data_IF_227894791050
#
_entry.id   IF_227894791050
#
_cell.length_a   1.000
_cell.length_b   1.000
_cell.length_c   1.000
_cell.angle_alpha   90.00
_cell.angle_beta   90.00
_cell.angle_gamma   90.00
#
_symmetry.space_group_name_H-M   'P 1'
#
loop_
_entity.id
_entity.type
_entity.pdbx_description
1 polymer ?
#
# COMPACT_ATOMS: atom_id res chain seq x y z
N UNK A 1 -8.06 30.53 25.13
CA UNK A 1 -8.77 29.74 24.37
C UNK A 1 -9.11 30.27 22.97
N UNK A 2 -7.89 29.95 22.12
CA UNK A 2 -7.23 30.22 21.02
C UNK A 2 -8.43 30.10 19.73
N UNK A 3 -9.03 30.74 18.51
CA UNK A 3 -9.81 30.58 17.75
C UNK A 3 -8.67 29.22 16.96
N UNK A 4 -9.78 27.87 16.84
CA UNK A 4 -8.86 27.43 15.66
C UNK A 4 -9.23 28.56 14.24
N UNK A 5 -8.30 28.06 13.60
CA UNK A 5 -7.36 28.66 12.11
C UNK A 5 -8.38 27.63 11.28
N UNK A 6 -9.11 28.84 10.40
CA UNK A 6 -10.17 28.42 9.74
C UNK A 6 -9.48 28.50 8.22
N UNK A 7 -8.74 27.28 7.71
CA UNK A 7 -8.13 27.58 6.50
C UNK A 7 -9.09 27.72 5.43
N UNK A 8 -9.07 28.88 5.36
CA UNK A 8 -9.91 29.91 4.00
C UNK A 8 -8.83 28.80 2.90
N UNK A 9 -9.77 28.41 1.65
CA UNK A 9 -9.69 28.06 0.72
C UNK A 9 -9.26 29.36 -0.31
N UNK A 10 -8.41 29.23 -0.75
CA UNK A 10 -7.68 30.40 -1.90
C UNK A 10 -8.56 30.31 -2.91
N UNK A 11 -9.90 30.78 -3.16
CA UNK A 11 -10.27 31.37 -4.54
C UNK A 11 -9.64 32.61 -4.90
N UNK A 12 -9.54 32.87 -5.61
CA UNK A 12 -9.54 33.89 -6.49
C UNK A 12 -9.97 35.79 -5.13
N UNK A 13 -9.27 36.60 -4.93
CA UNK A 13 -10.13 37.74 -4.08
C UNK A 13 -11.08 38.48 -5.28
N UNK A 14 -11.03 37.78 -6.20
CA UNK A 14 -11.97 38.70 -7.42
C UNK A 14 -13.27 37.42 -7.60
N UNK A 15 -14.16 37.84 -7.37
CA UNK A 15 -15.41 36.94 -7.67
C UNK A 15 -15.68 37.04 -9.09
N UNK A 16 -15.93 35.38 -10.02
CA UNK A 16 -16.22 35.46 -10.85
C UNK A 16 -14.89 35.34 -11.72
N UNK A 17 -13.93 35.37 -11.46
CA UNK A 17 -12.64 35.61 -11.96
C UNK A 17 -12.01 33.76 -12.14
N UNK A 18 -11.33 33.97 -13.13
CA UNK A 18 -10.66 32.29 -13.39
C UNK A 18 -9.25 32.56 -13.39
N UNK A 19 -8.21 32.24 -12.91
CA UNK A 19 -6.91 32.06 -12.64
C UNK A 19 -6.25 30.80 -13.44
N UNK A 20 -5.71 30.63 -14.60
CA UNK A 20 -4.76 29.37 -14.66
C UNK A 20 -3.72 29.38 -13.52
N UNK A 21 -4.27 28.23 -12.87
CA UNK A 21 -3.63 27.13 -12.06
C UNK A 21 -2.57 26.44 -13.10
N UNK A 22 -1.54 27.01 -13.20
CA UNK A 22 -0.42 25.86 -13.69
C UNK A 22 0.20 24.58 -13.10
N UNK A 23 -0.34 23.46 -13.03
CA UNK A 23 0.01 22.26 -11.79
C UNK A 23 1.53 21.94 -12.56
N UNK A 24 2.60 22.27 -11.73
CA UNK A 24 3.79 21.55 -12.06
C UNK A 24 3.79 19.92 -11.01
N UNK A 25 4.64 19.11 -11.78
CA UNK A 25 4.76 18.02 -11.33
C UNK A 25 4.83 18.30 -9.64
N UNK A 26 5.02 19.23 -8.77
CA UNK A 26 4.99 19.08 -7.64
C UNK A 26 3.66 19.33 -6.90
N UNK A 27 2.48 20.03 -7.50
CA UNK A 27 1.39 20.33 -7.56
C UNK A 27 1.03 19.33 -7.66
N UNK A 28 0.79 18.48 -8.64
CA UNK A 28 0.33 17.08 -9.49
C UNK A 28 0.59 15.74 -8.18
N UNK A 29 1.93 15.62 -7.92
CA UNK A 29 2.26 15.00 -6.64
C UNK A 29 1.42 14.98 -5.45
N UNK A 30 1.49 16.20 -5.52
CA UNK A 30 0.97 17.04 -3.88
C UNK A 30 -0.73 16.60 -4.05
N UNK A 31 -1.62 16.42 -5.36
CA UNK A 31 -3.29 16.41 -5.40
C UNK A 31 -3.18 14.45 -5.04
N UNK A 32 -1.97 14.18 -5.67
CA UNK A 32 -2.46 12.53 -5.57
C UNK A 32 -1.63 11.59 -4.36
N UNK A 33 -0.97 12.71 -3.86
CA UNK A 33 -0.77 12.20 -2.33
C UNK A 33 -2.15 12.24 -1.43
N UNK A 34 -2.59 13.38 -1.86
CA UNK A 34 -3.86 13.54 -0.77
C UNK A 34 -4.78 12.54 -1.09
N UNK A 35 -5.17 11.77 -2.54
CA UNK A 35 -5.74 10.81 -2.58
C UNK A 35 -5.74 9.49 -1.32
N UNK A 36 -4.12 9.30 -1.23
CA UNK A 36 -3.67 8.18 -0.54
C UNK A 36 -4.62 9.07 1.26
N UNK A 37 -4.43 10.15 1.30
CA UNK A 37 -4.14 10.56 2.66
C UNK A 37 -5.54 10.35 3.38
N UNK A 38 -6.92 10.63 1.85
CA UNK A 38 -8.66 10.80 2.20
C UNK A 38 -8.91 9.44 2.36
N UNK A 39 -8.29 8.34 1.56
CA UNK A 39 -8.30 6.84 2.02
C UNK A 39 -8.29 6.29 3.28
N UNK A 40 -7.12 7.08 4.38
CA UNK A 40 -6.66 6.61 5.39
C UNK A 40 -7.81 7.73 6.54
N UNK A 41 -8.51 8.40 5.86
CA UNK A 41 -9.60 9.17 6.85
C UNK A 41 -10.69 8.73 6.72
N UNK A 42 -11.50 8.97 7.92
CA UNK A 42 -12.62 9.26 8.25
C UNK A 42 -13.12 10.78 8.02
N UNK A 43 -13.83 11.22 7.12
CA UNK A 43 -14.25 12.35 6.67
C UNK A 43 -15.20 12.91 7.05
N UNK A 44 -15.16 14.02 8.32
CA UNK A 44 -16.35 14.46 8.74
C UNK A 44 -16.97 16.37 8.05
N UNK A 45 -17.44 15.97 7.14
CA UNK A 45 -18.15 17.81 6.32
C UNK A 45 -17.01 17.64 5.47
N UNK A 46 -16.74 18.71 5.08
CA UNK A 46 -16.09 19.53 3.59
C UNK A 46 -14.53 19.88 4.28
N UNK A 47 -13.43 18.95 3.53
CA UNK A 47 -11.87 19.24 3.78
C UNK A 47 -11.90 18.98 4.99
N UNK A 48 -12.25 18.49 6.06
CA UNK A 48 -11.77 17.81 7.52
C UNK A 48 -12.31 16.32 7.66
N UNK A 49 -11.08 15.64 8.47
CA UNK A 49 -11.00 13.47 8.92
C UNK A 49 -9.96 13.93 9.73
N UNK A 50 -10.27 12.69 10.04
CA UNK A 50 -9.22 11.54 10.96
C UNK A 50 -8.95 10.78 10.45
N UNK A 51 -7.23 10.58 10.76
CA UNK A 51 -6.78 9.32 10.36
C UNK A 51 -7.85 8.08 11.30
N UNK A 52 -7.87 7.31 10.73
CA UNK A 52 -8.86 5.74 11.19
C UNK A 52 -7.45 5.53 12.05
N UNK A 53 -7.76 5.15 13.39
CA UNK A 53 -7.25 4.93 14.79
C UNK A 53 -6.36 3.40 14.32
N UNK A 54 -7.95 2.55 14.33
CA UNK A 54 -7.12 0.85 13.88
C UNK A 54 -6.34 0.42 12.79
N UNK A 55 -5.24 0.26 13.20
CA UNK A 55 -4.51 -0.55 12.40
C UNK A 55 -5.16 -1.22 11.46
N UNK A 56 -5.91 -2.11 11.49
CA UNK A 56 -6.33 -2.80 11.02
C UNK A 56 -7.28 -2.83 9.93
N UNK A 57 -7.86 -1.85 10.66
CA UNK A 57 -9.01 -0.94 9.66
C UNK A 57 -8.54 -0.24 8.32
N UNK A 58 -7.13 0.18 8.49
CA UNK A 58 -6.12 0.88 7.56
C UNK A 58 -5.78 -0.07 6.77
N UNK A 59 -5.07 -0.78 7.19
CA UNK A 59 -4.82 -2.09 6.06
C UNK A 59 -5.90 -2.98 5.41
N UNK A 60 -7.13 -3.30 6.04
CA UNK A 60 -8.07 -3.36 5.19
C UNK A 60 -8.51 -2.43 4.15
N UNK A 61 -9.02 -1.13 4.71
CA UNK A 61 -9.15 0.27 3.43
C UNK A 61 -7.69 0.40 2.06
N UNK A 62 -6.46 -0.75 2.87
CA UNK A 62 -5.17 -0.41 2.06
C UNK A 62 -5.44 -1.43 1.27
N UNK A 63 -5.92 -2.69 1.31
CA UNK A 63 -6.26 -3.93 0.95
C UNK A 63 -7.73 -3.37 -0.55
N UNK A 64 -8.30 -2.70 0.24
CA UNK A 64 -9.08 -2.81 -0.31
C UNK A 64 -9.30 -1.55 -1.62
N UNK A 65 -8.21 -0.65 -1.43
CA UNK A 65 -7.75 -0.16 -2.40
C UNK A 65 -6.56 -0.56 -3.46
N UNK A 66 -6.15 -1.40 -3.52
CA UNK A 66 -5.10 -2.32 -4.31
C UNK A 66 -6.14 -3.53 -5.24
N UNK A 67 -7.13 -3.80 -4.40
CA UNK A 67 -8.23 -4.64 -5.29
C UNK A 67 -8.84 -3.89 -6.16
N UNK A 68 -8.99 -2.62 -5.91
CA UNK A 68 -9.64 -1.77 -6.70
C UNK A 68 -8.70 -1.24 -8.03
N UNK A 69 -7.69 -1.12 -7.45
CA UNK A 69 -6.86 -0.88 -8.74
C UNK A 69 -6.54 -2.40 -9.92
N UNK A 70 -6.37 -3.16 -8.86
CA UNK A 70 -6.26 -4.47 -10.13
C UNK A 70 -7.76 -4.58 -10.82
N UNK A 71 -8.98 -4.10 -10.27
CA UNK A 71 -10.27 -4.40 -10.93
C UNK A 71 -10.37 -3.30 -11.47
N UNK A 72 -9.51 -2.22 -11.75
CA UNK A 72 -10.28 -1.01 -12.32
C UNK A 72 -11.59 -0.61 -12.09
N UNK A 73 -11.78 -0.62 -10.58
CA UNK A 73 -12.97 0.37 -9.96
C UNK A 73 -12.54 1.49 -9.48
N UNK A 74 -11.13 1.68 -8.86
CA UNK A 74 -10.61 2.85 -8.52
C UNK A 74 -11.25 4.42 -9.17
N UNK A 75 -10.85 4.99 -8.62
CA UNK A 75 -11.07 6.55 -9.95
C UNK A 75 -9.85 6.60 -10.74
N UNK A 76 -10.54 6.75 -12.26
CA UNK A 76 -9.82 7.15 -13.24
C UNK A 76 -8.93 5.08 -13.82
N UNK A 77 -10.10 4.43 -13.18
CA UNK A 77 -9.82 3.37 -13.70
C UNK A 77 -10.53 2.53 -14.96
N UNK A 78 -10.29 1.97 -15.76
CA UNK A 78 -10.49 1.70 -17.16
C UNK A 78 -11.10 -0.11 -17.44
N UNK A 79 -12.31 -0.14 -16.76
CA UNK A 79 -12.50 -1.99 -17.39
C UNK A 79 -11.51 -2.72 -18.03
N UNK A 80 -11.45 -2.03 -19.61
CA UNK A 80 -10.48 -2.76 -20.68
C UNK A 80 -9.42 -3.20 -20.39
N UNK A 81 -8.97 -2.56 -19.30
CA UNK A 81 -7.53 -2.21 -19.00
C UNK A 81 -6.90 -3.40 -17.75
N UNK A 82 -8.35 -4.20 -17.20
CA UNK A 82 -8.48 -5.09 -15.89
C UNK A 82 -6.82 -5.91 -15.81
N UNK A 83 -6.04 -5.96 -14.81
CA UNK A 83 -4.70 -6.55 -14.75
C UNK A 83 -3.73 -6.06 -15.29
N UNK A 84 -3.86 -4.73 -16.01
CA UNK A 84 -2.30 -4.05 -16.05
C UNK A 84 -1.69 -3.64 -14.86
N UNK A 85 -2.28 -3.65 -13.75
CA UNK A 85 -1.82 -3.43 -11.91
C UNK A 85 -1.63 -4.68 -11.43
N UNK A 86 -0.75 -5.70 -12.03
CA UNK A 86 -1.07 -7.07 -12.02
C UNK A 86 -0.35 -7.53 -10.10
N UNK A 87 0.61 -6.32 -9.60
CA UNK A 87 0.86 -6.60 -8.11
C UNK A 87 0.06 -5.97 -7.48
N UNK A 88 -1.03 -5.31 -7.43
CA UNK A 88 -1.56 -4.75 -6.84
C UNK A 88 -2.78 -5.90 -6.25
N UNK A 89 -3.29 -6.82 -7.16
CA UNK A 89 -4.30 -7.97 -6.73
C UNK A 89 -3.45 -8.94 -5.61
N UNK A 90 -2.06 -9.16 -5.44
CA UNK A 90 -0.83 -9.54 -4.50
C UNK A 90 -0.92 -8.92 -3.29
N UNK A 91 -0.88 -7.61 -3.64
CA UNK A 91 -0.82 -6.48 -2.52
C UNK A 91 -1.90 -6.23 -1.67
N UNK A 92 -2.91 -6.55 -2.78
CA UNK A 92 -4.11 -6.85 -1.55
C UNK A 92 -4.13 -7.94 -0.57
N UNK A 93 -4.22 -9.13 -1.18
CA UNK A 93 -4.24 -10.14 -0.12
C UNK A 93 -2.59 -10.09 0.88
N UNK A 94 -1.86 -9.45 0.60
CA UNK A 94 -0.79 -8.89 1.82
C UNK A 94 -1.28 -8.25 2.69
N UNK A 95 -1.75 -7.34 1.85
CA UNK A 95 -2.34 -5.91 3.19
C UNK A 95 -3.66 -6.68 4.01
N UNK A 96 -4.18 -7.91 3.37
CA UNK A 96 -5.35 -8.36 3.87
C UNK A 96 -4.75 -9.00 5.46
N UNK A 97 -3.76 -9.75 4.83
CA UNK A 97 -3.13 -10.74 5.61
C UNK A 97 -2.48 -9.79 7.02
N UNK A 98 -1.88 -8.86 6.51
CA UNK A 98 -1.82 -7.75 7.57
C UNK A 98 -2.54 -7.53 8.52
N UNK A 99 -3.67 -7.01 7.58
CA UNK A 99 -4.94 -6.49 8.78
C UNK A 99 -5.28 -8.04 9.61
N UNK A 100 -5.60 -8.87 9.24
CA UNK A 100 -5.03 -10.19 9.86
C UNK A 100 -4.52 -10.64 10.98
N UNK A 101 -3.58 -10.32 10.97
CA UNK A 101 -2.27 -10.56 11.65
C UNK A 101 -2.69 -9.60 13.34
N UNK A 102 -2.63 -8.00 12.65
CA UNK A 102 -2.79 -6.99 13.58
C UNK A 102 -4.36 -7.45 14.44
N UNK A 103 -5.59 -8.16 13.98
CA UNK A 103 -6.50 -8.55 14.83
C UNK A 103 -5.96 -9.71 15.68
N UNK A 104 -4.87 -10.58 15.68
CA UNK A 104 -4.90 -11.49 16.49
C UNK A 104 -4.17 -11.21 17.90
N UNK A 105 -4.38 -11.51 18.96
CA UNK A 105 -3.93 -10.67 20.10
C UNK A 105 -2.70 -11.00 20.61
N UNK A 106 -2.27 -12.19 20.05
CA UNK A 106 -0.26 -12.72 20.57
C UNK A 106 0.34 -11.60 19.46
N UNK A 107 0.05 -11.26 18.59
CA UNK A 107 0.39 -9.80 17.81
C UNK A 107 0.24 -8.48 18.27
N UNK A 108 -0.93 -8.22 18.69
CA UNK A 108 -0.64 -7.00 19.96
C UNK A 108 -0.11 -6.97 21.14
N UNK A 109 0.39 -8.14 21.37
CA UNK A 109 0.84 -8.19 22.93
C UNK A 109 2.70 -7.87 22.36
N UNK A 110 3.06 -8.57 21.12
CA UNK A 110 4.54 -8.03 20.75
C UNK A 110 4.26 -6.68 19.34
N UNK A 111 4.97 -5.74 20.28
CA UNK A 111 4.66 -4.45 20.07
C UNK A 111 5.47 -4.14 19.07
N UNK A 112 6.87 -4.38 18.87
CA UNK A 112 7.93 -4.43 17.85
C UNK A 112 7.38 -4.75 16.53
N UNK A 113 6.52 -6.09 16.48
CA UNK A 113 5.76 -6.56 15.44
C UNK A 113 4.78 -5.92 14.65
N UNK A 114 3.83 -5.49 15.74
CA UNK A 114 2.65 -4.98 15.25
C UNK A 114 2.85 -3.24 14.79
N UNK A 115 3.90 -2.92 15.46
CA UNK A 115 4.10 -1.47 14.74
C UNK A 115 4.83 -1.22 13.44
N UNK A 116 5.65 -2.38 13.28
CA UNK A 116 6.32 -2.85 12.14
C UNK A 116 5.61 -3.02 11.22
N UNK A 117 4.57 -4.44 11.41
CA UNK A 117 3.73 -4.48 10.45
C UNK A 117 2.59 -3.16 9.74
N UNK A 118 2.33 -2.45 11.14
CA UNK A 118 1.45 -1.35 10.70
C UNK A 118 2.10 -0.28 9.77
N UNK A 119 3.43 0.04 10.31
CA UNK A 119 4.58 1.10 9.70
C UNK A 119 4.84 0.86 7.99
N UNK A 120 4.76 -0.12 8.21
CA UNK A 120 5.26 -0.92 7.01
C UNK A 120 4.17 -0.72 5.76
N UNK A 121 3.02 -1.33 6.08
CA UNK A 121 1.78 -1.38 5.34
C UNK A 121 0.93 0.12 4.95
N UNK A 122 1.08 0.64 6.23
CA UNK A 122 0.78 2.27 5.67
C UNK A 122 1.48 3.00 4.85
N UNK A 123 3.03 3.10 5.20
CA UNK A 123 4.34 3.84 4.32
C UNK A 123 4.44 3.13 3.01
N UNK A 124 4.35 1.97 2.78
CA UNK A 124 3.78 1.50 1.65
C UNK A 124 2.64 2.09 0.82
N UNK A 125 1.70 1.79 1.48
CA UNK A 125 0.70 2.36 0.76
C UNK A 125 0.36 3.59 0.19
N UNK A 126 1.25 4.82 0.88
CA UNK A 126 1.29 6.20 1.02
C UNK A 126 2.58 6.41 -0.44
N UNK A 127 3.32 5.36 -0.78
CA UNK A 127 4.34 5.42 -1.36
C UNK A 127 3.71 4.83 -3.26
N UNK A 128 2.62 2.67 -3.29
CA UNK A 128 2.84 2.82 -4.25
C UNK A 128 1.44 3.10 -4.81
N UNK A 129 0.03 3.56 -3.97
CA UNK A 129 -0.94 4.21 -4.37
C UNK A 129 -0.66 5.22 -4.84
N UNK A 130 0.15 6.11 -4.79
CA UNK A 130 0.55 7.49 -5.59
C UNK A 130 0.90 7.14 -7.07
N UNK A 131 1.90 6.41 -7.41
CA UNK A 131 2.43 6.16 -8.21
C UNK A 131 1.00 5.62 -9.54
N UNK A 132 0.35 4.73 -8.91
CA UNK A 132 -0.73 3.78 -9.69
C UNK A 132 -1.94 4.94 -9.93
N UNK A 133 -2.52 5.62 -8.70
CA UNK A 133 -3.20 6.75 -8.93
C UNK A 133 -2.68 7.87 -10.14
N UNK A 134 -1.63 8.62 -9.54
CA UNK A 134 -1.51 9.11 -10.90
C UNK A 134 -1.34 8.41 -12.52
N UNK A 135 -0.71 7.75 -12.61
CA UNK A 135 -0.82 7.18 -14.26
C UNK A 135 -2.20 6.68 -14.21
N UNK A 136 -2.90 6.09 -13.71
CA UNK A 136 -5.20 6.08 -14.08
C UNK A 136 -5.58 7.58 -13.79
N UNK A 137 -4.89 8.46 -13.35
CA UNK A 137 -5.59 10.02 -13.97
C UNK A 137 -5.28 10.51 -14.53
N UNK A 138 -4.22 10.58 -14.65
CA UNK A 138 -3.37 11.74 -15.62
C UNK A 138 -1.93 11.25 -16.12
N UNK A 139 -2.50 10.00 -16.85
CA UNK A 139 -1.21 9.27 -17.83
C UNK A 139 -0.26 10.54 -18.74
N UNK A 140 -1.27 11.67 -19.39
CA UNK A 140 -0.40 12.37 -20.01
C UNK A 140 0.39 12.64 -19.43
N UNK A 141 0.48 13.33 -18.27
CA UNK A 141 1.59 13.83 -17.45
C UNK A 141 2.50 12.92 -16.59
N UNK A 142 2.49 11.78 -16.05
CA UNK A 142 3.10 11.09 -15.55
C UNK A 142 4.10 10.70 -16.18
N UNK A 143 4.49 10.64 -16.90
CA UNK A 143 5.83 10.45 -17.64
C UNK A 143 6.76 11.65 -17.91
N UNK A 144 6.07 12.49 -17.66
CA UNK A 144 6.54 14.17 -17.59
C UNK A 144 7.46 14.54 -16.16
N UNK A 145 6.63 13.60 -14.69
CA UNK A 145 6.49 13.70 -13.57
C UNK A 145 7.16 13.12 -12.83
N UNK A 146 7.37 11.46 -13.35
CA UNK A 146 7.52 10.04 -12.77
C UNK A 146 9.05 10.23 -11.64
N UNK A 147 9.91 10.93 -12.57
CA UNK A 147 11.17 11.49 -12.30
C UNK A 147 11.18 12.51 -11.15
N UNK A 148 10.25 13.22 -10.43
CA UNK A 148 10.38 14.30 -9.91
C UNK A 148 9.43 13.93 -8.95
N UNK A 149 8.87 13.18 -8.28
CA UNK A 149 8.39 12.36 -6.93
C UNK A 149 9.08 12.80 -5.87
N UNK A 150 8.46 13.88 -5.10
CA UNK A 150 9.73 14.13 -3.99
C UNK A 150 8.78 14.48 -2.55
N UNK A 151 8.46 13.92 -1.53
CA UNK A 151 7.50 14.71 -0.13
C UNK A 151 7.85 15.42 0.23
N UNK A 152 9.37 16.15 -0.11
CA UNK A 152 9.61 17.65 0.62
C UNK A 152 9.75 18.47 -0.36
N UNK A 153 9.03 18.01 -1.75
CA UNK A 153 8.68 19.17 -2.52
C UNK A 153 7.46 19.96 -2.81
N UNK A 154 6.24 18.48 -2.13
CA UNK A 154 5.06 18.87 -1.88
C UNK A 154 4.46 20.07 -1.89
N UNK A 155 3.54 20.44 -2.26
CA UNK A 155 2.36 21.88 -1.57
C UNK A 155 2.57 21.86 -0.12
N UNK A 156 3.35 22.99 0.41
CA UNK A 156 3.13 23.41 2.00
C UNK A 156 1.71 22.82 2.41
N UNK A 157 0.80 22.74 2.04
CA UNK A 157 -0.52 22.23 2.79
C UNK A 157 -0.87 21.24 2.99
N UNK A 158 -0.57 19.98 1.76
CA UNK A 158 0.22 18.82 1.74
C UNK A 158 0.82 18.40 2.99
N UNK A 159 2.56 18.99 2.88
CA UNK A 159 2.95 18.80 3.75
C UNK A 159 2.60 18.93 5.31
N UNK A 160 1.98 19.89 5.80
CA UNK A 160 1.42 20.40 6.91
C UNK A 160 0.47 19.28 7.36
N UNK A 161 -0.57 18.49 6.13
CA UNK A 161 -0.87 17.50 6.25
C UNK A 161 -0.36 15.98 6.60
N UNK A 162 0.91 15.79 5.79
CA UNK A 162 1.54 14.99 6.21
C UNK A 162 1.95 14.57 7.74
N UNK A 163 2.25 16.15 8.56
CA UNK A 163 2.84 15.86 10.18
C UNK A 163 1.72 15.08 10.95
N UNK A 164 0.58 14.68 10.49
CA UNK A 164 -0.11 13.62 11.31
C UNK A 164 -0.36 12.54 10.79
N UNK A 165 1.01 11.92 9.78
CA UNK A 165 0.98 10.43 9.50
C UNK A 165 2.33 9.70 10.86
N UNK A 166 0.97 9.15 11.04
CA UNK A 166 1.95 8.21 12.19
C UNK A 166 3.54 7.78 11.44
N UNK A 167 4.79 7.87 12.10
CA UNK A 167 6.14 7.23 12.07
C UNK A 167 6.63 8.42 10.75
N UNK A 168 5.82 9.77 10.40
CA UNK A 168 6.41 10.59 9.42
C UNK A 168 8.16 11.09 9.39
N UNK A 169 8.50 11.07 10.35
CA UNK A 169 10.10 11.76 10.79
C UNK A 169 10.90 10.61 10.55
N UNK A 170 9.93 9.29 11.11
CA UNK A 170 11.14 8.31 11.03
C UNK A 170 11.05 7.67 9.18
N UNK A 171 9.84 7.72 9.05
CA UNK A 171 10.00 6.66 7.96
C UNK A 171 10.00 8.11 6.61
N UNK A 172 9.78 9.00 6.49
CA UNK A 172 10.07 9.64 5.28
C UNK A 172 11.88 9.84 4.63
N UNK A 173 12.86 9.94 5.80
CA UNK A 173 13.99 9.96 5.50
C UNK A 173 14.42 8.69 4.99
N UNK A 174 14.10 7.37 5.64
CA UNK A 174 14.64 6.13 5.57
C UNK A 174 14.09 5.81 3.71
N UNK A 175 12.97 5.63 3.55
CA UNK A 175 12.39 5.79 2.24
C UNK A 175 12.71 7.13 0.88
N UNK A 176 14.02 8.04 1.62
CA UNK A 176 14.33 8.70 0.57
C UNK A 176 12.77 9.99 0.13
N UNK A 177 12.23 9.95 1.10
CA UNK A 177 11.16 10.93 0.45
C UNK A 177 10.09 10.09 -0.71
N UNK A 178 10.16 9.28 -0.84
CA UNK A 178 9.23 8.40 -1.73
C UNK A 178 9.50 8.67 -3.06
N UNK A 179 11.00 8.75 -3.58
CA UNK A 179 11.55 9.71 -4.56
C UNK A 179 12.42 8.49 -5.84
N UNK A 180 12.41 7.56 -5.02
CA UNK A 180 13.44 6.68 -5.89
C UNK A 180 12.05 5.93 -6.82
N UNK A 181 12.64 5.87 -8.15
CA UNK A 181 11.07 5.31 -9.23
C UNK A 181 12.00 4.49 -10.32
N UNK A 182 13.24 3.96 -9.85
CA UNK A 182 14.32 3.36 -10.81
C UNK A 182 13.16 1.87 -11.49
N UNK A 183 12.36 0.85 -10.01
CA UNK A 183 11.58 -0.03 -10.08
C UNK A 183 9.88 0.28 -10.20
N UNK A 184 9.25 1.17 -10.13
CA UNK A 184 8.44 1.65 -10.23
C UNK A 184 8.46 2.29 -12.22
N UNK A 185 9.27 2.97 -12.47
CA UNK A 185 9.22 3.15 -14.34
C UNK A 185 9.16 1.60 -15.00
N UNK A 186 9.94 0.63 -14.59
CA UNK A 186 9.95 -0.46 -15.09
C UNK A 186 8.70 -1.32 -14.91
N UNK A 187 8.16 -1.17 -13.85
CA UNK A 187 6.64 -1.65 -13.90
C UNK A 187 5.51 -0.71 -14.79
N UNK A 188 6.04 0.18 -14.89
CA UNK A 188 5.04 1.22 -15.64
C UNK A 188 5.08 0.78 -17.01
N UNK A 189 6.73 0.44 -17.43
CA UNK A 189 6.74 0.69 -18.97
C UNK A 189 5.87 -1.09 -19.23
N UNK A 190 6.01 -2.00 -18.27
CA UNK A 190 5.14 -3.26 -18.34
C UNK A 190 4.06 -3.16 -18.08
N UNK A 191 3.26 -2.31 -17.68
CA UNK A 191 1.65 -1.40 -17.59
C UNK A 191 0.83 -1.05 -19.47
N UNK A 192 2.16 -0.22 -19.83
CA UNK A 192 1.92 0.02 -21.30
C UNK A 192 1.94 -1.08 -22.09
N UNK A 193 3.00 -2.05 -21.81
CA UNK A 193 3.08 -3.04 -23.02
C UNK A 193 1.92 -3.76 -23.15
N UNK A 194 1.37 -3.67 -21.68
CA UNK A 194 0.39 -4.77 -21.37
C UNK A 194 -1.25 -4.14 -22.22
N UNK A 195 -1.19 -2.60 -21.81
CA UNK A 195 -2.28 -1.68 -22.58
C UNK A 195 -2.13 -1.82 -24.22
N UNK A 196 -1.18 -2.04 -24.56
CA UNK A 196 -0.76 -2.34 -25.87
C UNK A 196 -1.11 -3.39 -26.93
N UNK A 197 -1.00 -5.09 -25.46
CA UNK A 197 -0.98 -6.30 -26.40
C UNK A 197 -2.12 -6.88 -26.77
N UNK A 198 -2.30 -6.64 -27.85
CA UNK A 198 -3.18 -7.10 -28.77
C UNK A 198 -3.62 -8.72 -28.59
N UNK A 199 -2.30 -9.76 -27.85
CA UNK A 199 -2.49 -10.85 -28.37
C UNK A 199 -3.00 -11.41 -26.50
N UNK A 200 -3.83 -11.56 -26.16
CA UNK A 200 -4.20 -12.31 -24.95
C UNK A 200 -3.00 -13.54 -24.38
N UNK A 201 -2.50 -14.31 -25.06
CA UNK A 201 -1.56 -15.18 -25.00
C UNK A 201 -0.21 -14.76 -24.09
N UNK A 202 -0.03 -13.60 -24.27
CA UNK A 202 1.31 -13.02 -23.90
C UNK A 202 1.18 -12.11 -23.00
N UNK A 203 -0.30 -11.55 -22.59
CA UNK A 203 -0.38 -11.08 -21.38
C UNK A 203 0.03 -11.13 -19.89
N UNK A 204 -0.29 -12.39 -19.61
CA UNK A 204 0.37 -12.95 -18.35
C UNK A 204 1.62 -13.39 -17.70
N UNK A 205 2.77 -13.01 -19.18
CA UNK A 205 4.18 -12.86 -18.85
C UNK A 205 4.25 -11.16 -18.42
N UNK A 206 3.87 -10.35 -18.93
CA UNK A 206 3.56 -9.21 -19.02
C UNK A 206 3.49 -8.33 -17.51
N UNK A 207 2.07 -9.71 -17.51
CA UNK A 207 1.29 -9.21 -15.86
C UNK A 207 2.40 -9.53 -14.64
N UNK A 208 3.41 -10.93 -14.63
CA UNK A 208 3.83 -11.53 -14.15
C UNK A 208 5.23 -10.36 -13.45
N UNK A 209 5.70 -10.27 -15.02
CA UNK A 209 7.28 -8.72 -15.10
C UNK A 209 6.98 -7.36 -14.22
N UNK A 210 5.30 -6.98 -14.23
CA UNK A 210 4.89 -5.72 -13.73
C UNK A 210 4.67 -6.18 -12.50
N UNK A 211 4.65 -7.12 -12.09
CA UNK A 211 4.35 -7.98 -10.52
C UNK A 211 5.96 -7.86 -9.81
N UNK A 212 6.65 -8.55 -10.36
CA UNK A 212 7.87 -8.64 -9.67
C UNK A 212 8.63 -7.35 -9.64
N UNK A 213 8.69 -6.63 -11.02
CA UNK A 213 9.21 -4.98 -10.80
C UNK A 213 8.33 -4.52 -9.75
N UNK A 214 7.67 -4.22 -9.47
CA UNK A 214 6.35 -3.31 -8.14
C UNK A 214 7.08 -4.29 -7.09
N UNK A 215 7.24 -5.65 -6.77
CA UNK A 215 7.93 -6.10 -5.50
C UNK A 215 9.01 -5.65 -5.38
N UNK A 216 10.23 -5.58 -6.33
CA UNK A 216 11.57 -4.99 -6.23
C UNK A 216 11.45 -3.53 -5.16
N UNK A 217 10.88 -2.88 -5.35
CA UNK A 217 10.65 -1.47 -5.45
C UNK A 217 9.68 -1.77 -3.58
N UNK A 218 8.91 -2.60 -3.78
CA UNK A 218 8.02 -2.65 -2.50
C UNK A 218 9.16 -3.07 -1.39
N UNK A 219 10.00 -4.16 -1.36
CA UNK A 219 10.69 -5.03 -0.50
C UNK A 219 12.15 -4.45 -0.51
N UNK A 220 13.00 -3.62 -1.82
CA UNK A 220 14.41 -3.25 -1.60
C UNK A 220 14.40 -1.74 -1.44
N UNK A 221 13.39 -0.69 -1.55
CA UNK A 221 13.17 0.50 -1.83
C UNK A 221 12.66 1.44 -0.57
N UNK A 222 11.36 0.32 -0.19
CA UNK A 222 10.17 0.95 0.92
C UNK A 222 10.67 -0.40 1.74
N UNK A 223 10.72 -1.51 2.25
CA UNK A 223 10.46 -2.08 3.39
C UNK A 223 11.79 -2.42 4.18
N UNK A 224 12.79 -2.71 2.83
CA UNK A 224 14.18 -2.82 3.56
C UNK A 224 14.85 -1.75 4.62
N UNK A 225 14.44 -0.56 4.19
CA UNK A 225 14.99 0.60 4.93
C UNK A 225 14.32 0.70 5.94
N UNK A 226 13.39 0.45 5.40
CA UNK A 226 11.94 1.31 6.89
C UNK A 226 11.74 -0.26 7.87
N UNK A 227 11.75 -1.04 7.81
CA UNK A 227 11.48 -2.66 8.26
C UNK A 227 12.88 -3.35 8.80
N UNK A 228 13.47 -3.76 7.73
CA UNK A 228 13.85 -4.95 7.80
C UNK A 228 15.51 -4.57 8.60
N UNK A 229 15.62 -3.20 8.22
CA UNK A 229 17.35 -2.79 8.36
C UNK A 229 17.45 -1.66 9.68
N UNK A 230 16.11 -1.98 10.44
CA UNK A 230 15.52 -0.99 11.78
C UNK A 230 16.21 -2.05 12.69
N UNK A 231 17.41 -1.33 13.72
CA UNK A 231 17.99 -2.17 14.38
C UNK A 231 17.30 -2.90 15.65
N UNK A 232 16.04 -1.96 16.03
CA UNK A 232 15.16 -2.56 17.07
C UNK A 232 14.21 -4.27 16.12
N UNK A 233 13.97 -3.78 14.89
CA UNK A 233 13.51 -5.00 14.51
C UNK A 233 14.15 -6.30 13.94
N UNK A 234 15.50 -5.92 13.33
CA UNK A 234 16.29 -6.79 13.14
C UNK A 234 16.73 -7.68 14.64
N UNK A 235 16.98 -6.74 15.55
CA UNK A 235 17.52 -7.66 16.69
C UNK A 235 15.86 -8.40 17.33
N UNK A 236 14.76 -8.14 17.13
CA UNK A 236 13.54 -9.11 17.02
C UNK A 236 13.81 -10.57 16.41
N UNK A 237 13.60 -10.12 15.21
CA UNK A 237 13.63 -11.36 14.20
C UNK A 237 14.86 -11.97 14.45
N UNK A 238 15.86 -11.61 14.82
CA UNK A 238 17.08 -12.39 15.28
C UNK A 238 16.34 -13.18 16.21
N UNK A 239 15.87 -12.92 17.34
CA UNK A 239 15.21 -13.52 18.76
C UNK A 239 14.37 -14.18 18.48
N UNK A 240 13.34 -13.94 17.07
CA UNK A 240 12.73 -14.99 16.94
C UNK A 240 12.67 -16.18 15.92
N UNK A 241 14.01 -16.26 15.88
CA UNK A 241 14.54 -17.67 16.05
C UNK A 241 14.86 -18.62 17.10
N UNK A 242 14.86 -17.96 18.26
CA UNK A 242 14.32 -18.65 19.53
C UNK A 242 13.12 -19.39 19.83
N UNK A 243 12.83 -20.50 19.79
CA UNK A 243 11.48 -21.66 19.38
C UNK A 243 10.67 -20.98 20.56
N UNK A 244 11.22 -20.27 21.38
CA UNK A 244 9.76 -19.50 22.21
C UNK A 244 9.36 -18.66 21.45
N UNK A 245 10.08 -17.69 20.79
CA UNK A 245 9.39 -16.94 20.47
C UNK A 245 8.55 -16.56 19.25
N UNK A 246 9.14 -18.10 18.39
CA UNK A 246 8.50 -18.48 17.07
C UNK A 246 7.06 -18.82 17.44
N UNK A 247 6.91 -19.71 18.31
CA UNK A 247 5.61 -20.20 18.75
C UNK A 247 4.44 -18.50 18.60
N UNK A 248 4.94 -17.57 19.48
CA UNK A 248 3.61 -16.30 19.44
C UNK A 248 4.24 -15.41 18.50
N UNK A 249 4.76 -15.87 17.50
CA UNK A 249 4.67 -15.09 16.27
C UNK A 249 3.85 -15.46 15.28
N UNK A 250 2.94 -14.17 14.53
CA UNK A 250 2.24 -14.66 13.35
C UNK A 250 3.14 -15.65 12.55
N UNK A 251 1.79 -16.43 11.82
CA UNK A 251 2.81 -17.63 10.72
C UNK A 251 2.95 -16.47 9.91
N UNK A 252 4.48 -16.75 8.93
CA UNK A 252 4.72 -16.12 7.78
C UNK A 252 3.83 -16.56 6.47
N UNK A 253 3.21 -15.95 6.32
CA UNK A 253 2.25 -16.71 5.43
C UNK A 253 1.10 -15.54 4.68
N UNK A 254 1.09 -15.82 2.94
CA UNK A 254 0.30 -15.21 2.39
C UNK A 254 -1.01 -16.08 1.86
N UNK A 255 -2.06 -15.46 2.28
CA UNK A 255 -3.54 -16.18 2.02
C UNK A 255 -4.51 -15.52 0.52
N UNK A 256 -4.66 -16.40 -0.39
CA UNK A 256 -5.32 -15.90 -1.86
C UNK A 256 -7.22 -16.11 -1.21
N UNK A 257 -7.34 -15.27 -0.57
CA UNK A 257 -9.01 -15.49 0.23
C UNK A 257 -9.26 -14.45 0.94
N UNK A 258 -10.66 -13.77 0.82
CA UNK A 258 -10.96 -12.78 1.73
C UNK A 258 -10.95 -12.90 2.86
N UNK A 259 -10.90 -14.14 3.74
CA UNK A 259 -10.97 -14.54 5.18
C UNK A 259 -9.02 -14.59 5.50
N UNK A 260 -9.23 -14.85 6.87
CA UNK A 260 -7.49 -14.63 7.51
C UNK A 260 -7.10 -16.25 6.96
N UNK A 261 -7.48 -16.96 6.62
CA UNK A 261 -6.96 -17.98 6.43
C UNK A 261 -8.05 -19.43 5.73
N UNK A 262 -7.36 -20.21 4.92
CA UNK A 262 -7.95 -21.22 3.81
C UNK A 262 -7.55 -22.70 4.40
N UNK A 263 -8.27 -23.43 4.41
CA UNK A 263 -7.97 -25.52 4.24
C UNK A 263 -7.32 -25.62 3.19
N UNK A 264 -7.44 -24.70 1.80
CA UNK A 264 -6.15 -25.16 0.60
C UNK A 264 -5.03 -24.62 0.96
N UNK A 265 -4.01 -25.75 0.66
CA UNK A 265 -2.79 -25.28 0.47
C UNK A 265 -2.46 -24.92 -0.78
N UNK A 266 -2.72 -24.58 -1.57
CA UNK A 266 -2.85 -24.11 -2.73
C UNK A 266 -3.15 -22.90 -2.55
N UNK A 267 -4.15 -22.82 -2.07
CA UNK A 267 -4.62 -20.69 -1.82
C UNK A 267 -3.71 -20.15 -0.78
N UNK A 268 -2.85 -20.55 -0.39
CA UNK A 268 -2.01 -19.88 0.42
C UNK A 268 -0.51 -20.07 -0.06
N UNK A 269 0.35 -19.44 0.65
CA UNK A 269 1.85 -19.50 0.11
C UNK A 269 2.56 -18.98 1.82
N UNK A 270 3.05 -19.88 2.34
CA UNK A 270 3.85 -20.38 3.61
C UNK A 270 5.20 -19.93 3.10
N UNK A 271 5.97 -19.12 3.68
CA UNK A 271 7.58 -18.96 3.90
C UNK A 271 7.98 -20.41 4.13
N UNK A 272 9.28 -20.85 3.60
CA UNK A 272 10.14 -21.68 4.22
C UNK A 272 10.85 -21.32 5.74
N UNK A 273 11.05 -22.40 6.14
CA UNK A 273 11.61 -22.15 7.57
C UNK A 273 13.02 -21.29 7.52
N UNK A 274 13.72 -21.61 6.41
CA UNK A 274 15.12 -21.00 6.41
C UNK A 274 14.86 -19.70 5.58
N UNK A 275 13.76 -19.16 5.69
CA UNK A 275 13.65 -17.49 5.35
C UNK A 275 13.86 -17.20 6.39
N UNK A 276 14.76 -16.03 5.81
CA UNK A 276 15.55 -14.86 6.20
C UNK A 276 15.15 -13.66 6.04
N UNK A 277 14.13 -13.06 6.63
CA UNK A 277 13.21 -11.91 6.75
C UNK A 277 13.91 -10.95 6.30
N UNK A 278 15.18 -10.37 7.00
CA UNK A 278 16.02 -9.38 6.91
C UNK A 278 16.97 -9.20 5.76
N UNK A 279 17.22 -10.65 5.07
CA UNK A 279 17.99 -10.43 4.21
C UNK A 279 17.04 -10.53 2.89
N UNK A 280 17.39 -9.06 2.41
CA UNK A 280 16.87 -8.82 0.87
C UNK A 280 16.17 -10.25 -0.39
N UNK A 281 17.46 -11.01 -0.63
CA UNK A 281 18.16 -11.46 -1.45
C UNK A 281 16.84 -13.18 -0.93
N UNK A 282 16.48 -13.53 0.34
CA UNK A 282 16.06 -14.74 1.24
C UNK A 282 14.57 -13.93 1.00
N UNK A 283 14.62 -12.93 1.27
CA UNK A 283 12.88 -12.54 1.43
C UNK A 283 12.12 -12.50 -0.18
N UNK A 284 13.13 -12.09 -0.93
CA UNK A 284 12.43 -12.16 -2.46
C UNK A 284 12.69 -13.16 -3.27
N UNK A 285 13.43 -14.59 -2.69
CA UNK A 285 12.98 -15.94 -2.79
C UNK A 285 11.37 -16.13 -2.54
N UNK A 286 11.19 -16.41 -1.25
CA UNK A 286 9.99 -16.50 -1.04
C UNK A 286 8.63 -15.73 -1.87
N UNK A 287 8.93 -14.09 -1.94
CA UNK A 287 7.93 -13.80 -2.80
C UNK A 287 7.68 -13.95 -4.29
N UNK A 288 9.28 -14.30 -4.25
CA UNK A 288 9.04 -14.83 -6.55
C UNK A 288 7.99 -16.23 -5.77
N UNK A 289 8.49 -16.75 -5.28
CA UNK A 289 7.75 -18.41 -5.34
C UNK A 289 5.92 -18.10 -5.15
N UNK A 290 5.81 -17.32 -3.52
CA UNK A 290 4.29 -16.67 -3.43
C UNK A 290 3.41 -16.06 -4.95
N UNK A 291 4.07 -14.88 -5.60
CA UNK A 291 4.18 -14.40 -7.03
C UNK A 291 3.91 -15.80 -8.13
N UNK A 292 4.71 -16.45 -7.98
CA UNK A 292 4.26 -17.88 -9.25
C UNK A 292 3.04 -18.53 -8.46
N UNK A 293 2.61 -19.18 -7.16
CA UNK A 293 1.42 -19.32 -7.14
C UNK A 293 0.15 -18.27 -7.33
N UNK A 294 0.50 -17.38 -6.68
CA UNK A 294 -0.90 -16.63 -7.53
C UNK A 294 -1.04 -16.37 -8.45
N UNK A 295 0.46 -16.15 -9.48
CA UNK A 295 -0.23 -16.40 -10.85
C UNK A 295 -0.70 -17.41 -11.82
N UNK A 296 -0.22 -18.60 -10.97
CA UNK A 296 -0.76 -20.19 -11.43
C UNK A 296 -2.42 -19.49 -11.16
N UNK A 297 -2.67 -19.42 -9.79
CA UNK A 297 -4.45 -19.23 -9.24
C UNK A 297 -4.82 -18.23 -10.50
N UNK A 298 -4.68 -17.43 -10.42
CA UNK A 298 -5.12 -16.42 -11.37
C UNK A 298 -5.25 -16.91 -12.76
N UNK A 299 -4.46 -17.95 -13.25
CA UNK A 299 -4.72 -18.41 -14.63
C UNK A 299 -5.81 -19.58 -14.84
N UNK A 300 -6.03 -20.20 -13.49
CA UNK A 300 -6.08 -21.48 -13.40
C UNK A 300 -7.91 -20.96 -12.27
N UNK A 301 -7.84 -20.52 -11.86
CA UNK A 301 -9.17 -20.22 -10.67
C UNK A 301 -9.50 -18.57 -11.04
N UNK A 302 -9.39 -17.92 -11.99
CA UNK A 302 -9.81 -16.61 -12.08
C UNK A 302 -10.74 -16.32 -11.53
N UNK A 303 -11.88 -16.94 -11.28
CA UNK A 303 -13.24 -16.77 -11.57
C UNK A 303 -12.85 -16.49 -9.62
N UNK A 304 -12.60 -17.62 -8.93
CA UNK A 304 -12.49 -17.22 -7.33
C UNK A 304 -11.11 -15.88 -7.50
N UNK A 305 -10.51 -16.10 -7.55
CA UNK A 305 -9.31 -14.97 -7.54
C UNK A 305 -9.66 -13.36 -7.49
N UNK A 306 -10.97 -13.23 -8.44
CA UNK A 306 -11.37 -12.03 -8.87
C UNK A 306 -12.58 -11.96 -8.23
N UNK A 307 -13.49 -12.86 -7.73
CA UNK A 307 -14.32 -12.71 -6.35
C UNK A 307 -14.18 -12.73 -5.14
N UNK A 308 -12.84 -13.34 -4.72
CA UNK A 308 -12.31 -12.90 -3.24
C UNK A 308 -11.48 -11.39 -3.39
N UNK A 309 -11.12 -10.86 -4.58
CA UNK A 309 -10.64 -9.37 -4.69
C UNK A 309 -11.94 -8.41 -4.86
N UNK A 310 -13.32 -8.72 -5.41
CA UNK A 310 -14.62 -8.34 -5.22
C UNK A 310 -14.72 -8.05 -4.14
N UNK A 311 -14.44 -9.02 -3.07
CA UNK A 311 -15.20 -9.01 -1.87
C UNK A 311 -14.31 -8.25 -0.89
N UNK A 312 -12.65 -7.86 -1.00
CA UNK A 312 -11.98 -7.18 -0.10
C UNK A 312 -11.87 -5.73 -1.00
N UNK A 313 -12.40 -5.26 -2.05
CA UNK A 313 -12.51 -3.84 -2.69
C UNK A 313 -13.46 -3.33 -2.15
N UNK A 314 -14.42 -4.51 -1.22
CA UNK A 314 -15.59 -3.20 -0.65
C UNK A 314 -15.09 -2.61 0.35
N UNK A 315 -13.89 -3.01 0.97
CA UNK A 315 -13.72 -2.95 2.18
C UNK A 315 -13.19 -1.20 2.21
N UNK A 316 -13.58 -0.14 1.25
CA UNK A 316 -13.15 0.63 0.98
C UNK A 316 -13.53 2.00 2.11
N UNK A 317 -14.43 1.54 2.49
CA UNK A 317 -15.37 2.71 3.43
C UNK A 317 -15.38 2.17 4.69
N UNK A 318 -15.00 0.73 5.47
CA UNK A 318 -14.72 0.72 6.77
C UNK A 318 -14.18 1.92 7.60
N UNK A 319 -14.98 2.40 8.51
CA UNK A 319 -14.60 2.74 9.76
C UNK A 319 -14.42 2.35 10.79
N UNK A 320 -13.72 3.15 11.98
CA UNK A 320 -13.61 2.64 13.19
C UNK A 320 -14.92 2.42 14.04
N UNK A 321 -16.33 2.72 13.76
CA UNK A 321 -17.38 3.14 14.09
C UNK A 321 -17.67 1.46 14.91
N UNK A 322 -17.84 1.31 16.04
CA UNK A 322 -18.10 -0.04 16.68
C UNK A 322 -17.04 -0.78 17.36
N UNK A 323 -15.54 -0.52 16.93
CA UNK A 323 -14.51 -1.19 17.69
C UNK A 323 -14.20 -0.70 19.03
N UNK A 324 -14.62 -1.61 20.25
CA UNK A 324 -14.33 -1.08 21.46
C UNK A 324 -13.14 -1.04 22.02
N UNK A 325 -12.77 0.51 21.89
CA UNK A 325 -11.38 1.02 22.65
C UNK A 325 -10.49 0.64 22.17
N UNK A 326 -9.17 2.11 21.95
CA UNK A 326 -8.12 1.41 21.38
C UNK A 326 -7.36 0.38 22.05
N UNK A 327 -6.50 0.01 20.94
CA UNK A 327 -5.28 -0.75 21.70
C UNK A 327 -4.67 -0.38 22.61
N UNK A 328 -5.00 -1.52 23.46
CA UNK A 328 -4.32 -0.99 25.00
C UNK A 328 -3.29 -0.76 25.46
N UNK A 329 -2.07 -0.68 24.20
CA UNK A 329 -1.16 -0.04 23.92
C UNK A 329 -0.58 1.10 22.94
N UNK A 330 -1.83 1.29 21.84
CA UNK A 330 -1.30 2.09 21.28
C UNK A 330 -1.09 3.87 22.00
N UNK A 331 0.29 4.33 21.38
CA UNK A 331 1.00 4.95 21.91
C UNK A 331 -0.36 6.36 21.58
N UNK A 332 -0.27 7.22 22.18
CA UNK A 332 -1.31 8.35 22.05
C UNK A 332 -0.72 9.27 20.97
N UNK A 333 -1.14 9.56 19.67
CA UNK A 333 -1.13 10.17 18.86
C UNK A 333 -1.14 11.67 19.00
#
# INVERSE_FOLDING_TARGET
MGDLVKTVAQTNSREKSCVDVRCDCNGMWSIVQQFSTIRMCELVGKGKGKILQAYSTRAKRIAATYARFYLETEDGGNADLKGRHYWMALGAFASKTVACSLDMLRVEMLQTVFQGLAKGNLWLFYDISGWHYYYNKYPQSFDLCVNQRNAAQYLKPVQAQMNFYPWKDEALPKIKNMSECTHIKRAFQKTKEFETQKNPSKRPAIQMANLLAIADHEQGVILQPLIYEDPDFSKWVERQRCALIQWASPDLQLVFNHACDTRSALRKSIAPDDTVLENLKSRMAWISAAANRFHHLMQTESAYMENELNTIAGWVNLSDAGLDSDPVFAPPF
#
